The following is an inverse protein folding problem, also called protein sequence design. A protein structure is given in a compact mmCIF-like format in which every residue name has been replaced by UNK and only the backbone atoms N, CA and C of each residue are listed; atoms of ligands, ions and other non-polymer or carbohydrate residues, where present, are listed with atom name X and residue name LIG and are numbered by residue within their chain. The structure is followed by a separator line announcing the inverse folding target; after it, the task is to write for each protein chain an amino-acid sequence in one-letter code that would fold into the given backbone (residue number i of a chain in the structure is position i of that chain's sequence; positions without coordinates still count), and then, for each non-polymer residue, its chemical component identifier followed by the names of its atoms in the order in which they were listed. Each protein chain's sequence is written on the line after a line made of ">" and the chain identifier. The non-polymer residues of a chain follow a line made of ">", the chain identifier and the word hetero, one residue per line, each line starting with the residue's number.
data_IF_688983675750
#
_entry.id   IF_688983675750
#
_cell.length_a   1.000
_cell.length_b   1.000
_cell.length_c   1.000
_cell.angle_alpha   90.00
_cell.angle_beta   90.00
_cell.angle_gamma   90.00
#
_symmetry.space_group_name_H-M   'P 1'
#
loop_
_entity.id
_entity.type
_entity.pdbx_description
1 polymer ?
#
# COMPACT_ATOMS: atom_id res chain seq x y z
N UNK A 1 -25.86 -41.52 8.76
CA UNK A 1 -26.65 -41.63 7.94
C UNK A 1 -26.10 -40.91 6.84
N UNK A 2 -24.71 -40.87 5.84
CA UNK A 2 -25.12 -41.59 4.34
C UNK A 2 -25.55 -40.43 3.69
N UNK A 3 -25.06 -38.66 3.36
CA UNK A 3 -24.16 -39.24 2.02
C UNK A 3 -23.69 -37.93 1.28
N UNK A 4 -22.39 -37.71 1.28
CA UNK A 4 -21.00 -38.05 -0.15
C UNK A 4 -21.32 -36.89 -0.79
N UNK A 5 -20.42 -36.26 -0.94
CA UNK A 5 -18.74 -35.80 -1.39
C UNK A 5 -19.06 -35.72 -3.02
N UNK A 6 -19.01 -34.37 -3.19
CA UNK A 6 -17.75 -34.33 -4.68
C UNK A 6 -17.46 -33.09 -5.39
N UNK A 7 -16.17 -32.53 -5.22
CA UNK A 7 -14.58 -31.66 -5.43
C UNK A 7 -14.71 -32.19 -7.21
N UNK A 8 -14.42 -31.37 -7.62
CA UNK A 8 -13.53 -31.03 -8.68
C UNK A 8 -13.56 -29.79 -9.97
N UNK A 9 -13.05 -29.10 -10.27
CA UNK A 9 -11.42 -29.12 -10.58
C UNK A 9 -11.47 -28.94 -12.28
N UNK A 10 -11.02 -27.44 -12.56
CA UNK A 10 -10.13 -27.25 -13.74
C UNK A 10 -10.93 -26.77 -15.12
N UNK A 11 -9.87 -25.37 -15.20
CA UNK A 11 -9.47 -25.34 -17.33
C UNK A 11 -9.74 -25.42 -18.05
N UNK A 12 -10.23 -25.04 -19.18
CA UNK A 12 -9.22 -24.45 -20.36
C UNK A 12 -9.88 -23.71 -21.19
N UNK A 13 -9.12 -23.30 -22.45
CA UNK A 13 -9.64 -21.93 -22.98
C UNK A 13 -10.01 -22.26 -24.49
N UNK A 14 -10.48 -21.25 -24.84
CA UNK A 14 -10.73 -20.79 -26.53
C UNK A 14 -11.80 -21.29 -27.95
N UNK A 15 -12.20 -20.07 -28.29
CA UNK A 15 -12.73 -20.45 -29.66
C UNK A 15 -14.03 -20.22 -30.03
N UNK A 16 -14.60 -19.12 -30.73
CA UNK A 16 -15.19 -19.28 -31.77
C UNK A 16 -16.61 -18.29 -32.13
N UNK A 17 -16.46 -17.22 -32.30
CA UNK A 17 -17.53 -16.44 -33.88
C UNK A 17 -18.87 -16.18 -33.82
N UNK A 18 -18.96 -14.76 -34.15
CA UNK A 18 -20.06 -14.37 -34.54
C UNK A 18 -21.45 -14.36 -33.94
N UNK A 19 -22.90 -13.94 -34.04
CA UNK A 19 -22.64 -12.61 -35.29
C UNK A 19 -24.11 -11.57 -34.36
N UNK A 20 -24.17 -10.25 -35.20
CA UNK A 20 -25.50 -9.61 -34.86
C UNK A 20 -26.59 -9.84 -34.69
N UNK A 21 -27.70 -8.95 -34.08
CA UNK A 21 -29.37 -8.90 -34.17
C UNK A 21 -29.89 -9.47 -33.12
N UNK A 22 -30.62 -8.56 -32.04
CA UNK A 22 -31.84 -7.86 -32.74
C UNK A 22 -32.17 -6.43 -31.73
N UNK A 23 -32.99 -5.98 -32.39
CA UNK A 23 -33.45 -4.86 -31.91
C UNK A 23 -34.53 -4.73 -31.00
N UNK A 24 -35.03 -4.18 -30.03
CA UNK A 24 -36.09 -3.29 -29.38
C UNK A 24 -37.55 -4.12 -29.18
N UNK A 25 -38.17 -3.64 -28.23
CA UNK A 25 -39.57 -3.22 -28.18
C UNK A 25 -40.69 -4.01 -27.45
N UNK A 26 -40.98 -4.16 -25.94
CA UNK A 26 -42.37 -4.07 -25.95
C UNK A 26 -42.95 -5.63 -25.12
N UNK A 27 -43.49 -5.89 -23.86
CA UNK A 27 -44.60 -5.85 -23.51
C UNK A 27 -44.81 -5.04 -22.00
N UNK A 28 -45.73 -4.45 -21.18
CA UNK A 28 -45.82 -3.97 -19.98
C UNK A 28 -47.57 -4.29 -19.91
N UNK A 29 -47.98 -5.14 -19.38
CA UNK A 29 -49.32 -4.74 -18.31
C UNK A 29 -48.82 -6.25 -17.04
N UNK A 30 -49.01 -5.29 -15.93
CA UNK A 30 -50.74 -5.31 -15.58
C UNK A 30 -50.32 -4.22 -14.04
N UNK A 31 -51.56 -3.39 -14.12
CA UNK A 31 -51.83 -2.20 -13.78
C UNK A 31 -51.74 -2.16 -11.96
N UNK A 32 -51.44 -0.65 -11.52
CA UNK A 32 -52.30 -0.20 -10.22
C UNK A 32 -51.66 0.83 -9.34
N UNK A 33 -52.09 2.00 -10.42
CA UNK A 33 -51.83 3.35 -10.25
C UNK A 33 -52.10 3.73 -8.56
N UNK A 34 -51.14 4.58 -8.28
CA UNK A 34 -51.34 6.38 -7.43
C UNK A 34 -50.25 7.39 -7.62
N UNK A 35 -50.92 8.38 -7.70
CA UNK A 35 -50.08 9.46 -8.11
C UNK A 35 -49.40 10.35 -7.97
N UNK A 36 -48.20 10.53 -8.00
CA UNK A 36 -47.60 12.15 -7.67
C UNK A 36 -46.78 12.73 -8.93
N UNK A 37 -47.09 13.64 -9.22
CA UNK A 37 -46.82 14.96 -10.86
C UNK A 37 -45.50 14.80 -10.13
N UNK A 38 -44.33 14.53 -11.13
CA UNK A 38 -43.13 15.15 -11.35
C UNK A 38 -42.35 16.22 -11.68
N UNK A 39 -43.51 16.68 -12.62
CA UNK A 39 -43.43 18.29 -13.87
C UNK A 39 -43.54 19.19 -12.57
N UNK A 40 -44.05 19.18 -11.63
CA UNK A 40 -44.46 20.44 -10.46
C UNK A 40 -43.09 20.36 -9.69
N UNK A 41 -42.51 19.23 -9.24
CA UNK A 41 -41.30 19.69 -8.54
C UNK A 41 -40.24 19.74 -9.26
N UNK A 42 -40.04 19.50 -10.17
CA UNK A 42 -38.93 19.55 -11.21
C UNK A 42 -38.66 21.29 -11.66
N UNK A 43 -40.05 21.88 -11.90
CA UNK A 43 -39.84 23.47 -11.93
C UNK A 43 -39.77 24.19 -10.61
N UNK A 44 -39.91 24.02 -9.37
CA UNK A 44 -39.18 24.55 -8.30
C UNK A 44 -37.81 24.67 -8.20
N UNK A 45 -37.18 23.98 -9.06
CA UNK A 45 -35.87 23.63 -8.20
C UNK A 45 -34.41 24.43 -9.39
N UNK A 46 -35.17 24.66 -10.45
CA UNK A 46 -34.22 25.54 -11.42
C UNK A 46 -34.25 27.03 -11.41
N UNK A 47 -34.16 27.66 -10.29
CA UNK A 47 -33.98 29.32 -10.12
C UNK A 47 -33.06 29.23 -8.89
N UNK A 48 -32.18 29.02 -8.84
CA UNK A 48 -31.09 30.12 -8.34
C UNK A 48 -29.74 29.45 -8.17
N UNK A 49 -28.94 29.48 -9.31
CA UNK A 49 -27.45 29.01 -9.44
C UNK A 49 -26.99 30.24 -10.45
N UNK A 50 -26.68 30.64 -10.44
CA UNK A 50 -25.50 31.65 -11.15
C UNK A 50 -24.03 31.93 -10.81
N UNK A 51 -22.93 31.08 -11.54
CA UNK A 51 -22.05 31.00 -11.79
C UNK A 51 -20.74 31.63 -10.31
N UNK A 52 -20.29 30.58 -10.05
CA UNK A 52 -18.79 30.17 -10.07
C UNK A 52 -18.69 28.73 -10.46
N UNK A 53 -17.61 28.69 -11.60
CA UNK A 53 -16.79 27.87 -12.45
C UNK A 53 -16.29 27.32 -11.63
N UNK A 54 -16.53 25.72 -11.65
CA UNK A 54 -16.00 24.76 -10.72
C UNK A 54 -14.62 24.53 -11.67
N UNK A 55 -13.61 24.57 -11.00
CA UNK A 55 -12.26 24.38 -11.78
C UNK A 55 -11.84 23.19 -13.22
N UNK A 56 -12.33 22.65 -13.80
CA UNK A 56 -11.81 21.55 -14.20
C UNK A 56 -10.88 20.57 -13.77
N UNK A 57 -11.06 19.40 -13.73
CA UNK A 57 -10.47 18.10 -13.06
C UNK A 57 -9.19 18.24 -13.92
N UNK A 58 -8.22 18.44 -13.26
CA UNK A 58 -7.07 18.02 -13.83
C UNK A 58 -6.68 16.79 -14.53
N UNK A 59 -6.32 16.68 -16.11
CA UNK A 59 -6.45 15.26 -15.87
C UNK A 59 -4.88 14.50 -15.28
N UNK A 60 -5.53 13.20 -14.97
CA UNK A 60 -4.06 12.60 -14.52
C UNK A 60 -2.58 12.45 -15.20
N UNK A 61 -1.93 12.82 -14.06
CA UNK A 61 -0.27 12.86 -15.01
C UNK A 61 0.18 11.58 -15.80
N UNK A 62 0.68 12.03 -17.09
CA UNK A 62 0.85 11.27 -18.31
C UNK A 62 1.89 9.77 -17.96
N UNK A 63 1.36 8.62 -17.97
CA UNK A 63 2.75 7.76 -17.51
C UNK A 63 3.55 7.84 -18.58
N UNK A 64 4.91 8.03 -17.67
CA UNK A 64 5.87 7.60 -18.41
C UNK A 64 6.31 6.10 -18.13
N UNK A 65 6.61 5.89 -19.71
CA UNK A 65 7.13 4.55 -20.65
C UNK A 65 8.05 4.56 -20.07
N UNK A 66 8.01 3.48 -18.66
CA UNK A 66 9.72 2.95 -18.61
C UNK A 66 10.29 1.60 -19.89
N UNK A 67 11.31 1.97 -20.85
CA UNK A 67 11.57 0.80 -21.78
C UNK A 67 12.75 0.16 -20.62
N UNK A 68 11.96 -1.28 -20.60
CA UNK A 68 12.51 -2.66 -20.11
C UNK A 68 13.33 -3.09 -20.95
N UNK A 69 14.66 -4.08 -21.15
CA UNK A 69 15.15 -4.57 -22.58
C UNK A 69 15.34 -5.69 -21.99
N UNK A 70 14.75 -6.89 -21.47
CA UNK A 70 14.33 -8.19 -21.30
C UNK A 70 13.81 -9.19 -22.45
N UNK A 71 13.98 -9.84 -22.54
CA UNK A 71 13.99 -11.07 -23.98
C UNK A 71 12.20 -11.31 -23.77
N UNK A 72 11.66 -11.36 -24.99
CA UNK A 72 10.38 -11.29 -25.61
C UNK A 72 9.68 -12.82 -24.92
N UNK A 73 9.23 -12.65 -23.75
CA UNK A 73 7.93 -13.69 -23.90
C UNK A 73 6.95 -13.16 -24.57
N UNK A 74 6.15 -13.94 -25.56
CA UNK A 74 5.16 -13.60 -26.76
C UNK A 74 4.06 -12.77 -25.59
N UNK A 75 3.40 -11.60 -25.44
CA UNK A 75 2.74 -11.11 -24.63
C UNK A 75 1.35 -11.83 -24.89
N UNK A 76 0.68 -12.66 -23.94
CA UNK A 76 -0.51 -12.45 -24.11
C UNK A 76 -1.04 -11.79 -24.13
N UNK A 77 -2.58 -10.84 -25.15
CA UNK A 77 -2.99 -9.76 -25.42
C UNK A 77 -3.51 -9.14 -23.89
N UNK A 78 -2.90 -8.42 -23.60
CA UNK A 78 -2.83 -7.15 -22.57
C UNK A 78 -4.22 -6.66 -22.93
N UNK A 79 -5.34 -7.18 -21.90
CA UNK A 79 -6.53 -6.54 -21.98
C UNK A 79 -6.40 -5.31 -20.66
N UNK A 80 -7.25 -3.92 -21.09
CA UNK A 80 -7.45 -3.27 -20.67
C UNK A 80 -8.69 -3.33 -19.68
N UNK A 81 -8.71 -2.70 -18.19
CA UNK A 81 -10.29 -2.82 -17.67
C UNK A 81 -11.18 -1.93 -18.24
N UNK A 82 -12.11 -2.07 -18.48
CA UNK A 82 -12.92 -1.17 -18.90
C UNK A 82 -13.87 -0.36 -18.04
N UNK A 83 -13.41 -0.50 -16.79
CA UNK A 83 -13.68 0.84 -15.73
C UNK A 83 -11.93 1.22 -15.50
N UNK A 84 -11.16 1.59 -16.26
CA UNK A 84 -10.04 2.28 -16.14
C UNK A 84 -9.59 2.68 -17.33
N UNK A 85 -9.30 1.93 -18.70
CA UNK A 85 -9.12 2.00 -19.74
C UNK A 85 -7.64 1.99 -19.43
N UNK A 86 -6.56 2.09 -20.75
CA UNK A 86 -5.49 2.16 -20.81
C UNK A 86 -4.57 3.16 -20.08
N UNK A 87 -5.52 4.53 -19.90
CA UNK A 87 -4.69 5.25 -19.13
C UNK A 87 -5.98 6.14 -17.75
N UNK A 88 -6.76 5.56 -17.89
CA UNK A 88 -7.67 6.07 -16.53
C UNK A 88 -8.80 6.71 -17.39
N UNK A 89 -8.39 6.68 -18.51
CA UNK A 89 -9.62 7.52 -19.55
C UNK A 89 -11.21 7.02 -19.51
N UNK A 90 -11.12 5.94 -18.69
CA UNK A 90 -12.53 5.24 -18.34
C UNK A 90 -12.78 5.33 -17.11
N UNK A 91 -12.02 6.02 -16.26
CA UNK A 91 -12.03 5.88 -15.01
C UNK A 91 -13.00 7.05 -14.23
N UNK A 92 -13.58 6.90 -13.24
CA UNK A 92 -15.63 7.79 -13.02
C UNK A 92 -14.48 8.26 -11.26
N UNK A 93 -14.64 9.08 -10.39
CA UNK A 93 -14.58 9.70 -9.29
C UNK A 93 -15.74 8.44 -8.84
N UNK A 94 -16.71 8.37 -9.21
CA UNK A 94 -18.04 7.42 -8.21
C UNK A 94 -18.21 6.37 -8.40
N UNK A 95 -17.05 5.71 -9.46
CA UNK A 95 -16.92 4.24 -9.83
C UNK A 95 -16.71 3.32 -9.04
N UNK A 96 -15.92 1.34 -9.37
CA UNK A 96 -15.65 1.06 -8.63
C UNK A 96 -14.22 1.09 -8.22
N UNK A 97 -13.43 1.37 -9.07
CA UNK A 97 -12.09 1.88 -8.42
C UNK A 97 -11.78 2.86 -8.30
N UNK A 98 -10.75 2.56 -7.47
CA UNK A 98 -10.15 3.90 -6.60
C UNK A 98 -9.16 4.31 -7.66
N UNK A 99 -8.94 5.56 -7.21
CA UNK A 99 -7.70 6.48 -8.47
C UNK A 99 -6.44 6.20 -8.10
N UNK A 100 -5.60 4.87 -8.89
CA UNK A 100 -4.12 4.67 -8.71
C UNK A 100 -2.89 5.23 -9.18
N UNK A 101 -3.57 6.04 -10.13
CA UNK A 101 -2.13 7.10 -10.99
C UNK A 101 -1.22 7.86 -9.99
N UNK A 102 -1.62 7.92 -8.92
CA UNK A 102 -0.78 8.60 -7.64
C UNK A 102 -0.14 7.53 -7.06
N UNK A 103 -0.12 6.08 -7.21
CA UNK A 103 0.19 5.37 -6.20
C UNK A 103 1.99 5.56 -6.04
N UNK A 104 2.66 5.88 -7.18
CA UNK A 104 4.15 5.63 -7.29
C UNK A 104 4.36 7.12 -6.98
N UNK A 105 6.24 6.66 -6.67
CA UNK A 105 6.80 7.63 -6.83
C UNK A 105 6.63 9.46 -6.68
N UNK A 106 7.07 9.89 -5.80
CA UNK A 106 6.09 11.31 -6.29
C UNK A 106 4.97 11.67 -6.16
N UNK A 107 4.10 10.83 -6.06
CA UNK A 107 2.62 10.63 -6.66
C UNK A 107 2.66 10.40 -8.10
N UNK A 108 3.69 9.46 -8.89
CA UNK A 108 4.05 9.45 -10.04
C UNK A 108 4.27 10.33 -10.82
N UNK A 109 4.44 11.65 -10.85
CA UNK A 109 5.01 12.91 -11.03
C UNK A 109 6.27 13.10 -11.44
N UNK A 110 6.92 12.40 -10.78
CA UNK A 110 8.47 12.63 -10.92
C UNK A 110 9.19 11.35 -10.97
N UNK A 111 10.46 10.97 -12.03
CA UNK A 111 10.58 9.58 -12.54
C UNK A 111 11.62 9.44 -11.52
N UNK A 112 12.22 8.32 -10.76
CA UNK A 112 12.76 7.75 -9.60
C UNK A 112 14.21 8.24 -9.80
N UNK A 113 15.14 8.81 -9.12
CA UNK A 113 16.08 9.02 -9.16
C UNK A 113 17.07 7.96 -9.59
N UNK A 114 18.03 8.50 -10.80
CA UNK A 114 19.12 7.40 -10.99
C UNK A 114 20.45 7.77 -10.78
N UNK A 115 21.06 9.07 -10.86
CA UNK A 115 22.21 9.97 -10.51
C UNK A 115 22.88 9.73 -9.70
N UNK A 116 22.58 9.28 -8.61
CA UNK A 116 22.74 9.64 -6.67
C UNK A 116 24.35 9.16 -6.85
N UNK A 117 24.35 9.93 -5.90
CA UNK A 117 26.11 9.56 -5.48
C UNK A 117 26.43 8.67 -4.53
N UNK A 118 27.29 7.98 -4.71
CA UNK A 118 28.41 7.07 -4.39
C UNK A 118 28.54 7.53 -2.97
N UNK A 119 27.78 7.34 -1.56
CA UNK A 119 28.37 8.08 -0.39
C UNK A 119 29.17 7.03 0.76
N UNK A 120 28.84 5.53 0.55
CA UNK A 120 29.83 4.65 1.24
C UNK A 120 29.80 3.12 0.09
N UNK A 121 30.97 2.69 0.45
CA UNK A 121 31.17 1.02 -0.20
C UNK A 121 31.25 0.41 1.30
N UNK A 122 30.30 -0.49 0.73
CA UNK A 122 30.06 -1.89 1.90
C UNK A 122 31.52 -2.45 2.13
N UNK A 123 32.34 -2.68 1.09
CA UNK A 123 34.03 -3.29 1.26
C UNK A 123 34.95 -2.00 2.01
N UNK A 124 34.18 -1.02 2.42
CA UNK A 124 35.87 0.50 3.17
C UNK A 124 35.00 0.19 4.31
N UNK A 125 34.09 -0.85 4.69
CA UNK A 125 33.84 -0.95 5.91
C UNK A 125 33.83 -3.02 6.41
N UNK A 126 34.78 -3.47 5.60
CA UNK A 126 35.09 -4.17 5.77
C UNK A 126 34.46 -6.29 5.15
N UNK A 127 33.94 -5.03 4.27
CA UNK A 127 32.45 -6.43 3.54
C UNK A 127 33.34 -7.26 2.70
N UNK A 128 33.39 -8.74 2.87
CA UNK A 128 34.18 -9.38 1.90
C UNK A 128 33.49 -9.58 0.36
N UNK A 129 31.94 -10.28 0.69
CA UNK A 129 31.21 -10.63 -0.59
C UNK A 129 31.27 -12.33 -1.02
N UNK A 130 32.37 -13.00 -0.32
CA UNK A 130 32.34 -14.62 -0.35
C UNK A 130 31.28 -15.61 0.01
N UNK A 131 30.30 -14.73 0.43
CA UNK A 131 29.37 -15.93 0.90
C UNK A 131 29.41 -16.59 2.05
N UNK A 132 30.48 -16.38 2.83
CA UNK A 132 30.95 -17.23 3.91
C UNK A 132 31.13 -16.20 5.36
N UNK A 133 31.71 -15.01 4.77
CA UNK A 133 32.18 -13.98 6.11
C UNK A 133 31.04 -13.46 5.92
N UNK A 134 30.24 -13.14 7.67
CA UNK A 134 29.18 -12.31 7.98
C UNK A 134 29.67 -11.06 7.83
N UNK A 135 28.73 -10.15 6.91
CA UNK A 135 29.16 -8.93 6.70
C UNK A 135 28.41 -8.15 7.29
N UNK A 136 27.40 -8.55 8.10
CA UNK A 136 26.56 -7.61 8.62
C UNK A 136 27.05 -6.46 9.39
N UNK A 137 28.31 -6.58 10.44
CA UNK A 137 28.53 -5.55 10.64
C UNK A 137 28.95 -4.34 9.84
N UNK A 138 29.60 -5.04 8.58
CA UNK A 138 30.26 -3.90 7.27
C UNK A 138 29.11 -2.95 6.94
N UNK A 139 27.88 -3.82 7.20
CA UNK A 139 26.80 -3.22 6.33
C UNK A 139 25.94 -2.25 7.32
N UNK A 140 25.98 -2.62 8.70
CA UNK A 140 25.69 -1.86 9.71
C UNK A 140 26.42 -0.70 10.12
N UNK A 141 27.86 -0.46 9.62
CA UNK A 141 28.52 0.65 9.60
C UNK A 141 28.54 1.32 8.84
N UNK A 142 28.09 0.92 7.62
CA UNK A 142 28.38 1.62 5.91
C UNK A 142 26.97 2.81 6.82
N UNK A 143 25.67 2.03 7.22
CA UNK A 143 23.92 2.20 7.19
C UNK A 143 24.80 3.71 7.73
N UNK A 144 25.43 3.48 9.01
CA UNK A 144 25.42 4.32 10.47
C UNK A 144 26.30 5.54 9.88
N UNK A 145 27.86 5.12 8.94
CA UNK A 145 27.98 6.64 8.09
C UNK A 145 27.32 7.35 7.29
N UNK A 146 26.30 6.98 6.97
CA UNK A 146 25.70 7.68 5.26
C UNK A 146 24.19 8.64 6.47
N UNK A 147 24.31 9.93 5.69
CA UNK A 147 23.12 10.66 5.94
C UNK A 147 22.09 10.90 4.94
N UNK A 148 22.78 10.56 3.62
CA UNK A 148 21.71 10.72 2.71
C UNK A 148 23.08 10.28 1.42
N UNK A 149 22.47 9.81 0.38
CA UNK A 149 23.40 8.92 -0.79
C UNK A 149 23.24 7.42 -0.80
N UNK A 150 23.87 7.17 -1.89
CA UNK A 150 23.75 5.44 -2.21
C UNK A 150 25.22 4.70 -0.83
N UNK A 151 24.47 4.00 -0.42
CA UNK A 151 25.27 2.56 0.00
C UNK A 151 25.61 1.83 -1.21
N UNK A 152 27.12 1.57 -1.60
CA UNK A 152 27.22 0.47 -2.80
C UNK A 152 27.14 -0.26 -2.33
N UNK A 153 26.77 -1.34 -3.09
CA UNK A 153 27.13 -3.01 -2.69
C UNK A 153 27.90 -3.55 -4.18
N UNK A 154 29.24 -3.43 -3.87
CA UNK A 154 29.78 -4.48 -5.22
C UNK A 154 29.16 -5.51 -5.48
N UNK A 155 30.14 -5.90 -6.62
CA UNK A 155 29.57 -7.56 -7.12
C UNK A 155 30.49 -8.36 -6.52
N UNK A 156 29.44 -9.80 -5.56
CA UNK A 156 29.77 -10.41 -4.65
C UNK A 156 28.79 -11.16 -3.86
N UNK A 157 28.55 -12.04 -2.94
CA UNK A 157 27.83 -12.77 -2.33
C UNK A 157 28.11 -12.20 -0.70
N UNK A 158 27.00 -11.59 0.01
CA UNK A 158 27.22 -10.57 1.39
C UNK A 158 26.33 -11.50 2.34
N UNK A 159 27.11 -12.34 3.12
CA UNK A 159 26.28 -12.98 3.84
C UNK A 159 25.87 -11.98 5.34
N UNK A 160 24.63 -11.92 5.39
CA UNK A 160 24.12 -11.42 6.55
C UNK A 160 23.06 -12.06 7.12
N UNK A 161 23.43 -12.29 8.49
CA UNK A 161 22.90 -12.73 10.06
C UNK A 161 22.31 -12.33 11.01
N UNK A 162 21.83 -11.13 10.64
CA UNK A 162 20.76 -9.72 11.42
C UNK A 162 20.04 -9.31 10.54
N UNK A 163 18.92 -8.14 10.84
CA UNK A 163 18.27 -7.33 10.46
C UNK A 163 19.43 -6.19 10.19
N UNK A 164 19.48 -5.51 8.95
CA UNK A 164 19.79 -4.22 8.73
C UNK A 164 18.30 -3.40 8.41
N UNK A 165 18.66 -2.05 9.36
CA UNK A 165 17.24 -1.27 9.24
C UNK A 165 18.29 0.37 8.68
N UNK A 166 17.34 1.33 7.89
CA UNK A 166 18.12 2.54 7.28
C UNK A 166 16.73 2.95 7.57
N UNK A 167 17.14 4.18 9.15
CA UNK A 167 16.33 5.31 9.19
C UNK A 167 16.61 6.79 8.69
N UNK A 168 17.21 7.05 7.72
CA UNK A 168 17.69 7.93 7.07
C UNK A 168 16.86 8.36 5.90
N UNK A 169 16.71 9.91 5.89
CA UNK A 169 15.59 9.63 4.45
C UNK A 169 16.91 9.88 3.18
N UNK A 170 16.75 9.81 1.71
CA UNK A 170 17.56 10.15 0.89
C UNK A 170 18.97 9.00 1.14
N UNK A 171 18.54 7.62 1.59
CA UNK A 171 19.09 6.67 1.58
C UNK A 171 19.09 5.63 0.12
N UNK A 172 19.85 5.11 -0.34
CA UNK A 172 19.62 3.93 -1.70
C UNK A 172 20.70 2.82 -0.79
N UNK A 173 19.81 1.82 -0.79
CA UNK A 173 20.96 0.48 -1.00
C UNK A 173 20.58 -0.08 -2.25
N UNK A 174 22.41 -0.08 -3.10
CA UNK A 174 22.64 0.03 -4.42
C UNK A 174 23.30 -1.17 -4.90
N UNK A 175 22.96 -2.12 -5.32
CA UNK A 175 24.10 -3.23 -5.73
C UNK A 175 24.85 -2.84 -7.54
N UNK A 176 25.62 -3.28 -7.63
CA UNK A 176 26.25 -3.49 -9.40
C UNK A 176 24.98 -4.33 -10.33
N UNK A 177 24.17 -4.52 -9.92
CA UNK A 177 22.80 -5.34 -11.05
C UNK A 177 22.28 -6.70 -10.09
N UNK A 178 20.91 -6.63 -10.59
CA UNK A 178 20.19 -7.99 -10.25
C UNK A 178 21.24 -9.04 -10.78
N UNK A 179 20.94 -10.67 -9.85
CA UNK A 179 22.01 -11.25 -9.91
C UNK A 179 23.73 -11.32 -9.83
N UNK A 180 24.36 -10.18 -9.43
CA UNK A 180 25.30 -9.61 -9.58
C UNK A 180 25.89 -8.97 -8.53
N UNK A 181 25.48 -8.09 -7.54
CA UNK A 181 25.46 -8.68 -6.19
C UNK A 181 24.24 -9.00 -5.51
N UNK A 182 24.95 -10.19 -4.49
CA UNK A 182 23.94 -10.26 -3.88
C UNK A 182 24.06 -10.45 -1.88
N UNK A 183 22.58 -10.30 -1.69
CA UNK A 183 22.84 -10.10 -0.16
C UNK A 183 21.92 -11.61 0.20
N UNK A 184 22.84 -12.66 1.01
CA UNK A 184 22.56 -13.55 1.29
C UNK A 184 22.02 -13.60 3.04
N UNK A 185 20.54 -13.98 2.82
CA UNK A 185 20.24 -14.05 4.59
C UNK A 185 20.06 -15.66 4.82
N UNK A 186 20.82 -16.24 5.97
CA UNK A 186 20.97 -17.57 6.05
C UNK A 186 19.99 -17.82 7.46
N UNK A 187 19.71 -16.66 8.40
CA UNK A 187 18.26 -16.63 9.46
C UNK A 187 17.42 -16.08 8.93
N UNK A 188 16.38 -16.84 9.73
CA UNK A 188 15.31 -16.20 9.84
C UNK A 188 14.88 -15.45 10.76
N UNK A 189 13.35 -14.27 10.91
CA UNK A 189 13.55 -13.37 12.17
C UNK A 189 13.31 -14.06 13.70
N UNK A 190 12.86 -15.17 13.21
CA UNK A 190 12.70 -16.42 14.12
C UNK A 190 13.96 -16.96 15.17
N UNK A 191 15.06 -17.16 13.91
CA UNK A 191 16.15 -17.14 14.65
C UNK A 191 17.33 -15.99 15.24
N UNK A 192 16.64 -14.60 14.50
CA UNK A 192 17.33 -13.74 15.10
C UNK A 192 16.52 -13.01 16.07
N UNK A 193 15.37 -13.17 16.62
CA UNK A 193 14.90 -12.47 17.78
C UNK A 193 13.55 -13.29 18.35
N UNK A 194 13.67 -15.19 18.01
CA UNK A 194 13.00 -15.88 18.72
C UNK A 194 11.56 -16.28 17.97
N UNK A 195 10.54 -17.24 18.17
CA UNK A 195 9.57 -17.51 17.50
C UNK A 195 8.45 -16.45 18.59
N UNK A 196 7.66 -16.14 17.77
CA UNK A 196 6.56 -15.31 18.82
C UNK A 196 5.31 -15.32 17.66
N UNK A 197 4.50 -16.39 18.89
CA UNK A 197 2.77 -16.39 18.48
C UNK A 197 1.94 -15.38 18.95
N UNK A 198 0.98 -14.94 18.13
CA UNK A 198 -0.47 -14.09 18.30
C UNK A 198 -1.55 -15.35 18.27
N UNK A 199 -2.54 -15.27 18.88
CA UNK A 199 -3.75 -15.79 18.85
C UNK A 199 -4.12 -16.60 19.80
N UNK A 200 -3.45 -16.85 20.36
CA UNK A 200 -3.38 -18.22 21.99
C UNK A 200 -4.77 -17.25 23.02
N UNK A 201 -5.41 -17.35 22.58
CA UNK A 201 -6.72 -17.45 23.56
C UNK A 201 -7.59 -18.83 23.90
N UNK A 202 -7.79 -19.33 25.07
CA UNK A 202 -9.00 -20.20 24.88
C UNK A 202 -10.32 -20.06 24.46
N UNK A 203 -10.63 -18.29 24.04
CA UNK A 203 -11.80 -18.08 23.84
C UNK A 203 -11.68 -17.99 22.30
N UNK A 204 -10.68 -17.61 21.67
CA UNK A 204 -10.91 -17.48 20.34
C UNK A 204 -10.49 -18.70 19.47
N UNK A 205 -11.40 -19.13 18.80
CA UNK A 205 -11.04 -20.13 18.28
C UNK A 205 -10.17 -20.36 16.57
N UNK A 206 -9.03 -19.24 16.99
CA UNK A 206 -8.04 -19.29 16.26
C UNK A 206 -6.85 -20.40 16.57
N UNK A 207 -6.22 -20.64 15.76
CA UNK A 207 -5.15 -21.70 15.85
C UNK A 207 -3.49 -20.26 15.74
N UNK A 208 -2.43 -20.71 16.58
CA UNK A 208 -1.43 -19.86 17.28
C UNK A 208 -1.20 -19.11 15.53
N UNK A 209 -0.87 -18.23 15.79
CA UNK A 209 -0.06 -17.67 14.30
C UNK A 209 1.08 -17.20 14.69
N UNK A 210 2.34 -16.94 13.68
CA UNK A 210 3.20 -16.71 13.97
C UNK A 210 3.29 -15.23 13.29
N UNK A 211 4.08 -14.25 14.40
CA UNK A 211 3.80 -12.86 14.16
C UNK A 211 4.64 -12.22 13.11
N UNK A 212 5.68 -12.99 12.62
CA UNK A 212 6.58 -12.74 11.10
C UNK A 212 5.70 -12.59 10.04
N UNK A 213 4.32 -13.25 10.31
CA UNK A 213 3.56 -13.12 8.97
C UNK A 213 2.99 -11.46 8.60
N UNK A 214 2.85 -10.95 9.47
CA UNK A 214 2.72 -9.15 9.33
C UNK A 214 3.91 -8.36 9.19
N UNK A 215 5.03 -8.89 8.83
CA UNK A 215 6.39 -8.46 9.16
C UNK A 215 7.60 -7.89 10.30
N UNK A 216 8.57 -7.98 10.53
CA UNK A 216 8.93 -6.41 9.80
C UNK A 216 9.84 -7.69 8.41
N UNK A 217 10.34 -6.69 7.82
CA UNK A 217 11.44 -7.10 6.75
C UNK A 217 12.84 -7.34 7.39
N UNK A 218 13.43 -8.15 6.47
CA UNK A 218 15.25 -8.08 7.50
C UNK A 218 16.44 -7.06 6.97
N UNK A 219 15.70 -6.20 5.65
CA UNK A 219 16.08 -5.06 5.45
C UNK A 219 15.17 -4.40 5.42
N UNK A 220 15.13 -3.06 6.40
CA UNK A 220 13.81 -2.18 7.12
C UNK A 220 14.39 -0.96 6.13
N UNK A 221 13.39 0.11 5.33
CA UNK A 221 13.78 0.98 5.75
C UNK A 221 12.43 2.19 6.73
N UNK A 222 13.11 2.39 7.89
CA UNK A 222 11.94 2.54 8.92
C UNK A 222 12.17 4.44 9.32
N UNK A 223 11.23 4.52 9.45
CA UNK A 223 11.12 6.00 10.14
C UNK A 223 11.17 6.01 11.58
N UNK A 224 11.08 7.31 11.91
CA UNK A 224 11.24 7.06 13.48
C UNK A 224 10.13 6.69 14.19
N UNK A 225 10.69 6.15 15.52
CA UNK A 225 9.24 5.33 16.61
C UNK A 225 8.99 3.91 15.93
N UNK A 226 9.01 3.37 14.73
CA UNK A 226 9.12 2.21 14.39
C UNK A 226 9.74 1.11 15.56
N UNK A 227 9.86 0.10 15.72
CA UNK A 227 10.07 -0.52 16.91
C UNK A 227 11.05 -1.55 16.20
N UNK A 228 12.53 -1.26 17.30
CA UNK A 228 13.48 -2.16 17.83
C UNK A 228 12.91 -3.15 17.96
N UNK A 229 13.57 -4.77 17.24
CA UNK A 229 12.70 -5.89 17.71
C UNK A 229 13.31 -6.77 18.82
N UNK A 230 14.73 -6.23 19.31
CA UNK A 230 15.31 -6.27 20.00
C UNK A 230 14.74 -6.57 21.40
N UNK A 231 14.15 -7.48 21.98
CA UNK A 231 13.84 -7.63 23.67
C UNK A 231 12.59 -7.75 23.34
N UNK A 232 11.71 -7.26 22.80
CA UNK A 232 10.31 -7.37 22.93
C UNK A 232 9.28 -8.28 22.79
N UNK A 233 8.55 -8.51 23.86
CA UNK A 233 7.40 -9.87 23.81
C UNK A 233 6.40 -9.82 22.84
N UNK A 234 5.80 -8.71 22.22
CA UNK A 234 4.99 -9.01 21.24
C UNK A 234 5.90 -7.87 19.88
N UNK A 235 5.79 -8.22 18.64
CA UNK A 235 6.50 -7.36 17.51
C UNK A 235 5.38 -6.34 17.63
N UNK A 236 5.67 -4.87 17.85
CA UNK A 236 5.37 -4.10 17.30
C UNK A 236 5.80 -3.48 15.81
N UNK A 237 4.99 -4.15 15.18
CA UNK A 237 5.14 -4.60 13.60
C UNK A 237 5.09 -3.09 13.06
N UNK A 238 5.94 -2.68 12.14
CA UNK A 238 6.24 -1.16 11.50
C UNK A 238 6.26 0.12 11.80
N UNK A 239 6.01 0.67 11.87
CA UNK A 239 6.14 2.71 12.32
C UNK A 239 5.20 3.17 13.27
N UNK A 240 5.25 3.58 13.71
CA UNK A 240 4.77 4.51 14.61
C UNK A 240 3.33 5.52 14.22
N UNK A 241 2.70 5.50 14.31
CA UNK A 241 1.44 6.79 13.56
C UNK A 241 1.92 8.49 13.62
N UNK A 242 2.20 8.27 12.92
CA UNK A 242 2.26 9.89 12.84
C UNK A 242 1.32 11.12 12.52
N UNK A 243 -0.26 10.32 12.63
CA UNK A 243 -1.68 11.18 13.88
C UNK A 243 -1.19 11.27 14.89
N UNK A 244 -1.42 12.77 15.15
CA UNK A 244 -1.48 13.07 16.50
C UNK A 244 -2.29 14.46 16.91
N UNK A 245 -1.76 14.97 18.15
CA UNK A 245 -2.51 16.67 17.99
C UNK A 245 -1.43 17.56 17.24
N UNK A 246 -0.33 17.33 17.24
CA UNK A 246 0.85 17.91 16.49
C UNK A 246 0.55 18.06 14.95
N UNK A 247 0.30 17.17 14.46
CA UNK A 247 -0.16 16.53 13.05
C UNK A 247 -1.50 17.74 12.49
N UNK A 248 -2.53 17.68 13.33
CA UNK A 248 -3.57 18.51 13.26
C UNK A 248 -3.72 19.51 12.70
N UNK A 249 -4.18 19.79 11.44
CA UNK A 249 -4.63 21.45 11.06
C UNK A 249 -6.02 22.11 10.94
N UNK A 250 -6.53 21.19 11.05
CA UNK A 250 -8.39 21.54 11.51
C UNK A 250 -9.50 20.29 10.83
N UNK A 251 -10.42 20.28 11.80
CA UNK A 251 -11.24 19.46 12.00
C UNK A 251 -11.99 19.71 10.63
N UNK A 252 -12.96 18.90 9.96
CA UNK A 252 -13.62 18.69 8.68
C UNK A 252 -14.90 18.97 9.56
N UNK A 253 -15.87 20.00 9.01
CA UNK A 253 -17.08 21.01 9.41
C UNK A 253 -18.66 20.18 8.43
N UNK A 254 -18.62 19.33 7.08
CA UNK A 254 -19.29 19.53 6.79
C UNK A 254 -19.43 17.86 5.70
N UNK A 255 -19.96 17.22 6.12
CA UNK A 255 -20.17 15.95 5.22
C UNK A 255 -20.17 16.49 3.72
N UNK A 256 -19.36 15.18 3.01
CA UNK A 256 -19.27 15.14 1.60
C UNK A 256 -19.15 13.59 0.83
N UNK A 257 -19.77 13.61 -0.25
CA UNK A 257 -20.00 12.53 -0.74
C UNK A 257 -18.44 11.99 -1.67
N UNK A 258 -17.92 10.70 -1.80
CA UNK A 258 -17.09 10.21 -2.35
C UNK A 258 -17.48 10.95 -3.69
N UNK A 259 -16.08 11.20 -4.46
CA UNK A 259 -16.34 11.72 -5.90
C UNK A 259 -15.96 13.46 -5.81
N UNK A 260 -16.34 14.18 -4.62
CA UNK A 260 -16.35 15.99 -4.10
C UNK A 260 -14.86 15.91 -4.14
N UNK A 261 -14.48 17.29 -4.33
CA UNK A 261 -12.83 17.67 -4.30
C UNK A 261 -13.55 18.82 -3.32
N UNK A 262 -14.09 19.27 -2.63
CA UNK A 262 -14.50 20.14 -1.81
C UNK A 262 -14.73 19.72 -0.73
N UNK A 263 -14.05 20.07 0.29
CA UNK A 263 -14.27 19.83 1.97
C UNK A 263 -14.26 21.09 2.88
N UNK A 264 -14.79 20.79 3.92
CA UNK A 264 -15.84 22.10 4.69
C UNK A 264 -14.74 22.24 5.50
N UNK A 265 -14.15 23.12 6.29
CA UNK A 265 -13.49 22.57 7.41
C UNK A 265 -13.06 24.20 8.17
N UNK A 266 -13.10 23.89 9.60
CA UNK A 266 -13.54 24.35 10.88
C UNK A 266 -12.47 25.74 10.32
N UNK A 267 -10.77 25.80 10.19
CA UNK A 267 -10.32 26.85 9.98
C UNK A 267 -9.16 27.02 8.61
N UNK A 268 -9.19 27.75 7.60
CA UNK A 268 -7.85 27.91 6.67
C UNK A 268 -7.04 27.90 7.15
N UNK A 269 -6.35 28.64 8.30
CA UNK A 269 -5.46 29.59 8.64
C UNK A 269 -4.02 29.04 8.43
N UNK A 270 -4.02 27.73 8.66
CA UNK A 270 -2.64 26.59 8.85
C UNK A 270 -2.83 25.92 7.11
N UNK A 271 -3.61 25.83 6.43
CA UNK A 271 -3.38 25.46 5.47
C UNK A 271 -2.76 26.55 4.12
N UNK A 272 -2.72 25.60 2.77
CA UNK A 272 -2.06 26.63 1.78
C UNK A 272 -2.25 25.79 0.40
N UNK A 273 -2.46 26.25 -0.74
CA UNK A 273 -2.49 25.80 -2.02
C UNK A 273 -1.07 24.87 -2.25
N UNK A 274 -0.95 23.84 -2.95
CA UNK A 274 0.04 22.91 -2.88
C UNK A 274 0.75 21.98 -1.89
N UNK A 275 0.25 22.77 -0.91
CA UNK A 275 0.39 21.75 0.61
C UNK A 275 -0.28 20.05 0.17
N UNK A 276 0.35 19.10 0.83
CA UNK A 276 0.15 18.04 1.37
C UNK A 276 -0.53 18.03 2.07
N UNK A 277 -1.60 16.76 2.38
CA UNK A 277 -2.24 16.74 3.39
C UNK A 277 -3.01 15.19 3.38
N UNK A 278 -2.93 14.91 4.36
CA UNK A 278 -4.26 13.33 5.11
C UNK A 278 -5.19 14.05 5.75
N UNK A 279 -6.39 13.47 4.85
CA UNK A 279 -7.88 13.12 5.51
C UNK A 279 -7.78 11.92 6.38
N UNK A 280 -8.22 12.36 7.63
CA UNK A 280 -8.18 11.41 8.60
C UNK A 280 -9.73 10.87 8.39
N UNK A 281 -10.29 9.72 9.09
CA UNK A 281 -11.58 9.17 8.99
C UNK A 281 -11.55 8.50 10.30
N UNK A 282 -12.36 8.28 11.33
CA UNK A 282 -12.39 7.83 12.76
C UNK A 282 -13.72 6.84 12.26
N UNK A 283 -13.40 5.33 12.68
CA UNK A 283 -15.20 4.69 12.95
C UNK A 283 -15.68 4.51 14.41
N UNK A 284 -16.32 5.27 13.90
CA UNK A 284 -17.55 5.63 15.49
C UNK A 284 -18.53 4.67 15.65
N UNK A 285 -18.79 3.70 16.58
CA UNK A 285 -19.80 2.70 16.34
C UNK A 285 -19.76 1.82 15.12
N UNK A 286 -18.96 1.53 14.38
CA UNK A 286 -19.09 0.65 13.33
C UNK A 286 -19.54 0.94 12.14
N UNK A 287 -19.73 2.66 11.76
CA UNK A 287 -20.74 2.86 10.98
C UNK A 287 -20.17 3.18 9.92
N UNK A 288 -18.69 3.92 9.56
CA UNK A 288 -17.78 4.08 8.84
C UNK A 288 -17.21 2.42 7.85
N UNK A 289 -17.18 1.35 8.66
CA UNK A 289 -16.74 -0.02 8.13
C UNK A 289 -18.22 -0.20 7.43
N UNK A 290 -19.56 -0.21 7.70
CA UNK A 290 -20.63 -0.43 7.48
C UNK A 290 -21.16 0.41 5.91
N UNK A 291 -20.48 1.53 5.53
CA UNK A 291 -20.75 3.01 4.47
C UNK A 291 -19.92 1.81 3.39
N UNK A 292 -17.95 1.71 3.68
CA UNK A 292 -17.38 1.17 2.93
C UNK A 292 -18.08 -0.39 2.13
N UNK A 293 -18.35 -1.04 3.04
CA UNK A 293 -18.82 -2.38 2.45
C UNK A 293 -20.54 -2.44 2.43
N UNK A 294 -20.80 -1.26 1.81
CA UNK A 294 -22.37 -0.93 1.19
C UNK A 294 -23.21 -1.57 1.71
N UNK A 295 -23.06 -0.95 3.19
CA UNK A 295 -24.37 -1.15 4.21
C UNK A 295 -24.42 -2.28 4.58
N UNK A 296 -23.67 -3.34 3.91
CA UNK A 296 -23.72 -4.71 4.58
C UNK A 296 -24.02 -4.57 6.37
N UNK A 297 -24.75 -5.40 6.38
CA UNK A 297 -24.63 -5.79 8.49
C UNK A 297 -23.23 -6.43 8.86
N UNK A 298 -22.56 -5.57 8.94
CA UNK A 298 -21.03 -6.10 9.21
C UNK A 298 -20.76 -6.46 10.86
N UNK A 299 -21.74 -6.45 11.75
CA UNK A 299 -21.89 -6.64 12.87
C UNK A 299 -21.06 -7.93 13.18
N UNK A 300 -21.06 -9.13 12.21
CA UNK A 300 -20.01 -10.27 12.60
C UNK A 300 -18.63 -10.17 12.34
N UNK A 301 -18.47 -9.46 11.27
CA UNK A 301 -17.19 -9.11 11.11
C UNK A 301 -15.97 -8.56 11.99
N UNK A 302 -16.50 -7.93 12.96
CA UNK A 302 -15.79 -7.59 14.32
C UNK A 302 -16.41 -8.62 15.46
N UNK A 303 -16.81 -9.94 15.40
CA UNK A 303 -17.22 -10.77 16.46
C UNK A 303 -15.98 -12.04 16.06
N UNK A 304 -16.07 -12.53 14.56
CA UNK A 304 -14.78 -13.35 14.69
C UNK A 304 -13.32 -13.63 15.51
N UNK A 305 -12.91 -12.34 16.18
CA UNK A 305 -11.89 -12.62 16.38
C UNK A 305 -11.60 -12.13 17.85
N UNK A 306 -13.09 -12.35 18.75
CA UNK A 306 -13.14 -12.41 19.81
C UNK A 306 -11.93 -11.25 20.04
N UNK A 307 -11.45 -10.26 19.77
CA UNK A 307 -10.82 -9.09 20.30
C UNK A 307 -11.58 -7.75 20.32
N UNK A 308 -11.87 -6.77 21.05
CA UNK A 308 -12.79 -5.58 20.96
C UNK A 308 -11.82 -5.01 19.54
N UNK A 309 -13.16 -5.06 18.30
CA UNK A 309 -13.07 -4.53 17.11
C UNK A 309 -11.73 -3.82 16.89
N UNK A 310 -10.47 -3.66 16.57
CA UNK A 310 -9.52 -3.11 15.73
C UNK A 310 -9.84 -2.21 14.83
N UNK A 311 -11.39 -2.33 14.59
CA UNK A 311 -11.99 -1.40 13.48
C UNK A 311 -13.14 -0.45 14.36
N UNK A 312 -13.48 -0.81 15.84
CA UNK A 312 -14.85 0.11 16.39
C UNK A 312 -14.40 1.06 17.22
N UNK A 313 -14.60 2.40 17.06
CA UNK A 313 -14.24 3.49 17.98
C UNK A 313 -12.23 3.74 17.69
N UNK A 314 -11.89 2.88 16.83
CA UNK A 314 -10.46 3.55 16.12
C UNK A 314 -11.01 4.96 15.45
N UNK A 315 -9.87 6.03 15.79
CA UNK A 315 -10.31 7.45 15.27
C UNK A 315 -9.83 7.10 14.19
N UNK A 316 -8.74 6.60 13.66
CA UNK A 316 -7.96 6.37 12.54
C UNK A 316 -8.14 5.66 11.30
N UNK A 317 -9.06 4.70 11.13
CA UNK A 317 -9.60 3.85 10.01
C UNK A 317 -8.93 4.15 9.22
N UNK A 318 -9.52 5.20 8.67
CA UNK A 318 -9.04 5.37 6.72
C UNK A 318 -8.26 6.71 6.64
N UNK A 319 -7.08 6.89 6.00
CA UNK A 319 -6.47 7.62 5.24
C UNK A 319 -6.79 7.92 3.99
N UNK A 320 -6.77 9.11 3.86
CA UNK A 320 -6.30 9.67 2.14
C UNK A 320 -5.32 11.06 2.02
N UNK A 321 -4.22 11.09 1.35
CA UNK A 321 -3.03 11.53 1.04
C UNK A 321 -3.55 12.84 -0.39
N UNK A 322 -3.56 14.02 -0.40
CA UNK A 322 -4.16 15.05 -1.45
C UNK A 322 -3.45 16.29 -0.55
N UNK A 323 -2.97 16.87 -2.25
CA UNK A 323 -2.33 18.36 -1.95
C UNK A 323 -3.97 18.94 -2.15
N UNK A 324 -3.55 20.18 -1.46
CA UNK A 324 -4.84 21.09 -1.74
C UNK A 324 -4.83 22.16 -2.94
N UNK A 325 -5.81 22.16 -3.70
CA UNK A 325 -5.58 22.72 -5.31
C UNK A 325 -5.84 24.28 -4.72
N UNK A 326 -6.67 24.70 -3.96
CA UNK A 326 -7.39 25.75 -3.62
C UNK A 326 -7.80 25.99 -2.14
N UNK A 327 -7.52 27.00 -1.49
CA UNK A 327 -7.94 27.35 -0.18
C UNK A 327 -8.91 28.52 -0.22
N UNK A 328 -10.16 28.40 0.53
CA UNK A 328 -11.18 29.59 0.96
C UNK A 328 -11.12 29.80 2.04
N UNK A 329 -12.51 30.60 2.13
CA UNK A 329 -12.46 30.94 3.55
C UNK A 329 -12.58 29.90 5.14
N UNK A 330 -13.25 29.00 4.19
CA UNK A 330 -14.32 28.14 5.19
C UNK A 330 -14.45 26.33 4.36
N UNK A 331 -13.64 26.70 3.49
CA UNK A 331 -13.22 25.13 2.29
C UNK A 331 -11.96 24.94 2.16
N UNK A 332 -11.56 23.81 1.74
CA UNK A 332 -9.97 23.20 0.48
C UNK A 332 -11.19 22.90 -0.74
N UNK A 333 -10.07 22.96 -1.51
CA UNK A 333 -10.43 22.12 -2.59
C UNK A 333 -9.28 21.22 -2.87
N UNK A 334 -9.60 19.96 -2.86
CA UNK A 334 -8.81 19.02 -2.86
C UNK A 334 -7.95 18.70 -4.20
N UNK A 335 -6.66 18.10 -4.82
CA UNK A 335 -6.49 18.24 -6.52
C UNK A 335 -7.21 16.78 -7.21
N UNK A 336 -7.59 15.88 -6.60
CA UNK A 336 -8.37 14.68 -6.53
C UNK A 336 -9.36 14.90 -5.70
N UNK A 337 -10.50 13.75 -6.26
CA UNK A 337 -11.40 13.38 -5.54
C UNK A 337 -11.56 12.90 -4.39
N UNK A 338 -12.30 12.73 -3.39
CA UNK A 338 -12.06 11.69 -2.30
C UNK A 338 -12.75 10.26 -2.40
N UNK A 339 -12.26 9.19 -2.37
CA UNK A 339 -12.57 8.00 -2.37
C UNK A 339 -13.32 7.57 -1.84
N UNK A 340 -14.02 8.02 -0.91
CA UNK A 340 -15.23 7.63 0.38
C UNK A 340 -15.53 8.82 0.43
N UNK A 341 -16.92 8.64 1.40
CA UNK A 341 -17.85 9.79 2.24
C UNK A 341 -17.32 10.36 3.42
N UNK A 342 -17.61 11.13 3.67
CA UNK A 342 -17.21 11.59 4.97
C UNK A 342 -18.86 11.82 5.85
N UNK A 343 -18.91 11.14 6.78
CA UNK A 343 -19.70 12.00 7.58
C UNK A 343 -19.19 12.46 8.72
N UNK A 344 -19.75 13.37 9.42
CA UNK A 344 -19.09 13.90 10.76
C UNK A 344 -19.31 13.37 11.75
N UNK A 345 -20.34 11.85 11.68
CA UNK A 345 -20.05 11.37 13.06
C UNK A 345 -18.60 9.99 13.12
N UNK A 346 -17.91 10.26 11.75
CA UNK A 346 -16.31 9.60 11.67
C UNK A 346 -15.51 10.59 12.04
N UNK A 347 -15.80 11.55 12.99
CA UNK A 347 -14.73 12.32 14.07
C UNK A 347 -13.96 12.63 12.83
N UNK A 348 -13.85 13.30 11.27
CA UNK A 348 -13.27 13.25 10.15
C UNK A 348 -11.98 14.95 10.50
N UNK A 349 -10.82 14.88 10.11
CA UNK A 349 -9.91 15.50 10.32
C UNK A 349 -9.05 15.72 9.34
N UNK A 350 -8.42 17.22 9.52
CA UNK A 350 -6.76 17.25 8.32
C UNK A 350 -6.20 17.27 8.81
N UNK A 351 -4.99 16.49 9.00
CA UNK A 351 -3.29 16.67 9.09
C UNK A 351 -2.60 16.65 8.35
N UNK A 352 -1.39 17.50 8.73
CA UNK A 352 -0.11 17.44 8.08
C UNK A 352 0.35 16.17 6.99
N UNK A 353 0.66 15.72 5.97
CA UNK A 353 1.39 14.85 5.80
C UNK A 353 3.31 14.73 5.94
N UNK A 354 3.36 14.50 6.82
CA UNK A 354 4.19 13.86 7.46
C UNK A 354 4.86 12.53 7.51
N UNK A 355 5.18 12.18 6.47
CA UNK A 355 6.44 10.79 6.73
C UNK A 355 8.05 10.74 7.34
N UNK A 356 7.41 9.58 8.01
CA UNK A 356 8.73 9.28 9.32
C UNK A 356 10.18 9.24 8.20
N UNK A 357 10.33 8.87 6.98
CA UNK A 357 11.54 8.70 6.25
C UNK A 357 10.90 9.16 4.66
N UNK A 358 11.44 9.76 4.19
CA UNK A 358 11.18 9.40 2.62
C UNK A 358 12.60 9.83 1.40
N UNK A 359 12.23 9.46 0.25
CA UNK A 359 13.26 9.75 -0.41
C UNK A 359 14.41 8.08 -0.26
N UNK A 360 14.14 7.36 -0.27
CA UNK A 360 14.69 5.91 0.13
C UNK A 360 14.65 4.68 -0.86
N UNK A 361 15.42 4.02 -1.42
CA UNK A 361 15.44 2.86 -2.06
C UNK A 361 16.06 1.60 -2.08
N UNK A 362 15.81 0.97 -2.59
CA UNK A 362 16.90 -0.56 -2.87
C UNK A 362 16.90 -0.84 -4.00
N UNK A 363 17.60 -1.12 -5.02
CA UNK A 363 17.97 -1.37 -6.47
C UNK A 363 19.14 -1.96 -6.92
N UNK A 364 18.88 -2.88 -7.92
CA UNK A 364 20.14 -3.08 -8.53
C UNK A 364 20.92 -4.31 -8.00
N UNK A 365 20.07 -5.35 -6.68
CA UNK A 365 20.51 -6.45 -6.62
C UNK A 365 19.66 -7.58 -6.01
N UNK A 366 20.51 -8.70 -5.93
CA UNK A 366 19.52 -10.06 -5.24
C UNK A 366 19.80 -10.19 -3.62
N UNK A 367 18.67 -10.48 -3.38
CA UNK A 367 18.30 -10.71 -2.16
C UNK A 367 17.70 -12.46 -1.80
N UNK A 368 18.62 -12.88 -1.45
CA UNK A 368 18.89 -14.67 -1.72
C UNK A 368 18.46 -14.94 -0.31
N UNK A 369 17.19 -15.69 0.39
CA UNK A 369 17.96 -16.37 1.55
C UNK A 369 17.76 -17.70 1.43
N UNK A 370 17.97 -18.51 2.75
CA UNK A 370 18.14 -19.68 2.74
C UNK A 370 17.15 -20.54 2.55
N UNK A 371 17.57 -21.60 1.91
CA UNK A 371 16.08 -22.39 1.20
C UNK A 371 15.71 -23.04 2.83
N UNK A 372 14.13 -22.69 2.57
CA UNK A 372 13.25 -23.60 3.85
C UNK A 372 12.04 -23.85 3.31
N UNK A 373 11.62 -24.98 3.73
CA UNK A 373 10.34 -25.41 3.68
C UNK A 373 9.33 -24.53 3.82
N UNK A 374 8.41 -23.86 3.10
CA UNK A 374 7.42 -23.76 3.51
C UNK A 374 6.72 -23.72 4.54
N UNK A 375 6.85 -22.92 5.58
CA UNK A 375 5.89 -23.51 6.99
C UNK A 375 4.29 -23.72 6.88
N UNK A 376 3.71 -22.97 5.65
CA UNK A 376 2.36 -22.81 5.58
C UNK A 376 2.01 -21.55 6.40
N UNK A 377 0.52 -20.93 5.67
CA UNK A 377 -0.17 -20.00 5.89
C UNK A 377 -0.34 -19.64 7.27
N UNK A 378 0.17 -18.11 7.77
CA UNK A 378 0.09 -17.74 9.22
C UNK A 378 1.46 -18.81 10.47
N UNK A 379 2.32 -19.71 9.84
CA UNK A 379 3.15 -20.40 10.31
C UNK A 379 4.52 -19.76 9.97
N UNK A 380 4.96 -18.77 9.37
CA UNK A 380 6.36 -18.38 8.59
C UNK A 380 7.21 -17.98 9.62
N UNK A 381 8.35 -18.66 9.38
CA UNK A 381 9.95 -18.12 10.18
C UNK A 381 9.97 -16.72 10.67
N UNK A 382 9.93 -16.15 9.12
CA UNK A 382 10.09 -14.93 8.94
C UNK A 382 11.23 -14.32 8.36
N UNK A 383 11.67 -15.35 7.10
CA UNK A 383 12.09 -14.89 5.63
C UNK A 383 11.61 -13.61 5.29
N UNK A 384 11.72 -12.94 5.51
CA UNK A 384 10.29 -11.50 4.85
C UNK A 384 12.07 -10.62 4.57
N UNK A 385 11.62 -10.53 3.47
CA UNK A 385 12.58 -9.81 1.93
C UNK A 385 12.58 -8.04 2.78
N UNK A 386 11.79 -7.07 2.28
CA UNK A 386 12.11 -5.73 2.62
C UNK A 386 10.94 -5.04 3.47
N UNK A 387 11.01 -4.15 4.16
CA UNK A 387 10.20 -3.65 4.86
C UNK A 387 10.18 -1.83 4.53
N UNK A 388 9.18 -1.11 4.08
CA UNK A 388 8.86 -0.01 4.33
C UNK A 388 8.14 0.36 5.00
N UNK A 389 8.51 1.08 5.93
CA UNK A 389 7.67 1.74 7.49
C UNK A 389 7.60 3.13 7.81
N UNK A 390 6.17 4.04 7.72
CA UNK A 390 6.35 5.20 7.90
C UNK A 390 6.99 6.09 6.78
N UNK A 391 7.02 5.30 5.13
CA UNK A 391 8.06 5.96 4.38
C UNK A 391 7.04 6.33 3.31
N UNK A 392 7.50 7.56 2.45
CA UNK A 392 7.24 8.20 1.15
C UNK A 392 7.97 8.15 0.29
N UNK A 393 7.69 8.21 -0.71
CA UNK A 393 8.39 8.63 -2.36
C UNK A 393 9.63 7.47 -2.30
N UNK A 394 9.40 6.50 -1.86
CA UNK A 394 10.57 5.42 -1.58
C UNK A 394 10.47 4.53 -2.96
N UNK A 395 11.49 3.41 -3.49
CA UNK A 395 11.11 2.57 -4.45
C UNK A 395 11.96 1.54 -4.24
N UNK A 396 11.62 0.36 -4.69
CA UNK A 396 12.46 -0.86 -4.74
C UNK A 396 12.53 -1.50 -6.26
N UNK A 397 13.70 -0.99 -6.82
CA UNK A 397 13.36 -1.05 -8.22
C UNK A 397 14.71 -2.35 -9.09
N UNK A 398 14.83 -3.20 -9.86
CA UNK A 398 15.87 -3.69 -10.49
C UNK A 398 16.16 -4.71 -9.33
N UNK A 399 15.04 -5.86 -8.97
CA UNK A 399 15.73 -6.88 -7.99
C UNK A 399 15.33 -8.25 -8.13
N UNK A 400 16.01 -9.19 -7.54
CA UNK A 400 16.26 -10.31 -7.74
C UNK A 400 15.49 -10.82 -5.69
N UNK A 401 14.44 -11.24 -5.39
CA UNK A 401 14.22 -12.04 -4.50
C UNK A 401 13.72 -13.25 -4.31
N UNK A 402 14.28 -14.28 -3.92
CA UNK A 402 14.65 -15.91 -3.90
C UNK A 402 14.60 -16.35 -2.38
N UNK A 403 13.28 -16.97 -2.42
CA UNK A 403 13.26 -17.82 -1.22
C UNK A 403 12.66 -17.34 0.11
N UNK A 404 11.91 -15.91 -0.16
CA UNK A 404 11.40 -15.28 1.20
C UNK A 404 10.31 -15.57 1.44
N UNK A 405 9.85 -15.59 2.51
CA UNK A 405 8.04 -15.84 3.02
C UNK A 405 7.56 -14.98 2.75
N UNK A 406 7.85 -13.48 3.30
CA UNK A 406 7.63 -12.55 2.20
C UNK A 406 8.50 -11.57 1.66
N UNK A 407 7.97 -11.17 0.66
CA UNK A 407 8.75 -10.08 -0.09
C UNK A 407 9.19 -8.94 -0.30
N UNK A 408 7.95 -8.31 0.34
CA UNK A 408 8.00 -6.66 0.83
C UNK A 408 6.65 -6.68 1.48
N UNK A 409 7.07 -5.44 2.37
CA UNK A 409 6.41 -4.93 3.03
C UNK A 409 6.08 -3.81 3.21
N UNK A 410 4.81 -3.35 3.18
CA UNK A 410 4.72 -1.54 3.45
C UNK A 410 3.73 -1.42 4.87
N UNK A 411 4.08 -0.53 5.16
CA UNK A 411 3.51 -0.38 6.60
C UNK A 411 3.18 1.26 6.53
N UNK A 412 2.08 1.89 6.91
CA UNK A 412 1.89 3.62 7.20
C UNK A 412 2.53 3.97 6.06
N UNK A 413 2.80 3.88 5.09
CA UNK A 413 3.63 4.16 3.56
C UNK A 413 3.17 5.03 2.52
N UNK A 414 3.50 5.77 2.13
CA UNK A 414 2.81 5.87 1.09
C UNK A 414 3.48 6.26 -0.45
N UNK A 415 3.31 6.02 -1.73
CA UNK A 415 4.11 6.86 -3.04
C UNK A 415 5.61 6.02 -3.17
N UNK A 416 4.90 4.96 -2.92
CA UNK A 416 5.78 3.56 -3.04
C UNK A 416 5.81 2.95 -4.77
N UNK A 417 7.26 2.79 -5.19
CA UNK A 417 7.05 2.28 -6.60
C UNK A 417 7.92 1.12 -6.15
N UNK A 418 7.60 0.09 -6.67
CA UNK A 418 8.18 -1.51 -6.92
C UNK A 418 8.07 -1.76 -7.99
N UNK A 419 9.22 -1.39 -9.22
CA UNK A 419 9.06 -2.15 -10.66
C UNK A 419 10.22 -2.92 -10.74
N UNK A 420 10.11 -3.89 -12.05
CA UNK A 420 11.11 -4.88 -12.03
C UNK A 420 12.01 -5.46 -10.86
N UNK A 421 10.36 -6.44 -10.27
CA UNK A 421 11.61 -7.20 -9.13
C UNK A 421 10.91 -8.67 -9.48
N UNK A 422 11.77 -9.45 -9.68
CA UNK A 422 11.44 -11.06 -9.89
C UNK A 422 11.71 -11.44 -8.63
N UNK A 423 10.60 -12.35 -8.37
CA UNK A 423 10.68 -13.45 -6.99
C UNK A 423 10.26 -14.59 -7.69
N UNK A 424 11.07 -15.43 -6.99
CA UNK A 424 11.66 -17.14 -7.26
C UNK A 424 12.03 -17.93 -6.34
N UNK A 425 12.29 -19.02 -6.18
CA UNK A 425 12.27 -20.31 -5.66
C UNK A 425 13.14 -20.97 -6.22
N UNK A 426 14.67 -21.10 -5.74
CA UNK A 426 15.55 -22.11 -6.39
C UNK A 426 15.48 -23.37 -6.19
N UNK A 427 14.52 -24.40 -5.60
CA UNK A 427 14.86 -25.52 -5.49
C UNK A 427 13.15 -26.30 -5.06
N UNK A 428 12.56 -25.69 -6.35
CA UNK A 428 11.34 -26.46 -6.04
C UNK A 428 9.87 -25.50 -6.12
N UNK A 429 8.49 -25.86 -6.28
CA UNK A 429 8.00 -24.92 -5.81
C UNK A 429 7.37 -24.40 -4.14
N UNK A 430 8.27 -23.54 -3.71
CA UNK A 430 7.45 -22.66 -2.47
C UNK A 430 5.85 -22.09 -3.01
N UNK A 431 5.12 -22.88 -2.48
CA UNK A 431 3.96 -22.75 -2.66
C UNK A 431 3.66 -21.56 -1.55
N UNK A 432 3.61 -20.51 -1.36
CA UNK A 432 3.13 -19.66 -0.24
C UNK A 432 4.08 -18.33 -0.41
N UNK A 433 4.19 -17.42 -0.68
CA UNK A 433 4.77 -16.19 -0.86
C UNK A 433 3.60 -15.10 -1.27
N UNK A 434 3.04 -14.16 0.31
CA UNK A 434 2.44 -12.84 -0.01
C UNK A 434 3.06 -11.63 -0.25
N UNK A 435 2.28 -11.15 -1.72
CA UNK A 435 2.30 -9.86 -1.24
C UNK A 435 1.71 -9.38 -0.56
N UNK A 436 2.23 -8.73 0.97
CA UNK A 436 1.54 -7.64 1.74
C UNK A 436 1.62 -6.19 1.23
N UNK A 437 0.57 -6.10 0.59
CA UNK A 437 0.13 -4.58 0.03
C UNK A 437 -0.71 -3.97 1.66
N UNK A 438 -0.40 -3.91 2.76
CA UNK A 438 -0.96 -3.12 3.81
C UNK A 438 -1.47 -1.38 3.30
N UNK A 439 -2.12 -1.52 2.60
CA UNK A 439 -2.44 -0.02 2.18
C UNK A 439 -3.74 0.50 3.41
N UNK A 440 -2.50 1.26 4.22
CA UNK A 440 -3.39 2.07 5.13
C UNK A 440 -3.60 3.22 5.06
#
# INVERSE_FOLDING_TARGET
>A
MRVCTIFVLAAFLSAGSSSTHFQDVFEASEAGQSSINSEALYKRIKRRIFLGQAPALLPPPPSQAVVSTYPIMVPGFAFTSSLWGAHGELWEPTGRLLDYSYAGYMANEAPIPINQTIAADVVQFGAVGDGVTDCTQAFKAAIAAVSSGVIYVPPGTYLITTQLTISNSGVVLRGAGAGVSTIYINNSLTDVFGQLWSGHGKDTNISAQSDWKDGPGMIRFAGPGSADLAGVGHVQIGAQDPISNATLLTAITGHALRGSVKVMVASTKALKPNQWVTITIGDVNGTLVKDLYNNVNVTNMCKVTGQPAYCINDLRVMRFHSRIYAVHTNYIVLERPLPFNISLEWVPEVHAFVPGIQQCGIEALTIQFQWKQYAGHLLEDGFNGIEFAGAANCWARDLIISNSDNHLFMWLSSFITVNNVTVTSLLGSRKGGCFYLTLS
#
